data_IF_944778119204
#
_entry.id   IF_944778119204
#
_cell.length_a   1.000
_cell.length_b   1.000
_cell.length_c   1.000
_cell.angle_alpha   90.00
_cell.angle_beta   90.00
_cell.angle_gamma   90.00
#
_symmetry.space_group_name_H-M   'P 1'
#
loop_
_entity.id
_entity.type
_entity.pdbx_description
1 polymer ?
#
# COMPACT_ATOMS: atom_id res chain seq x y z
N UNK A 1 -46.28 0.63 -4.88
CA UNK A 1 -44.90 0.55 -4.91
C UNK A 1 -44.42 -0.34 -4.27
N UNK A 2 -43.62 -1.62 -4.12
CA UNK A 2 -42.71 -2.43 -3.13
C UNK A 2 -41.65 -3.02 -3.74
N UNK A 3 -40.68 -2.34 -3.42
CA UNK A 3 -39.25 -2.04 -4.09
C UNK A 3 -38.55 -2.78 -2.84
N UNK A 4 -39.88 -3.31 -2.04
CA UNK A 4 -39.16 -4.10 -0.68
C UNK A 4 -38.31 -4.94 -0.68
N UNK A 5 -38.04 -5.58 -1.40
CA UNK A 5 -37.47 -6.79 -1.62
C UNK A 5 -36.48 -7.20 -3.03
N UNK A 6 -35.82 -6.44 -2.75
CA UNK A 6 -34.51 -6.10 -3.92
C UNK A 6 -33.60 -7.17 -3.25
N UNK A 7 -32.62 -8.26 -3.06
CA UNK A 7 -31.99 -8.95 -2.67
C UNK A 7 -30.73 -8.86 -3.14
N UNK A 8 -30.70 -8.09 -4.39
CA UNK A 8 -29.39 -7.69 -5.21
C UNK A 8 -28.38 -6.69 -4.43
N UNK A 9 -28.98 -5.95 -3.83
CA UNK A 9 -28.10 -4.21 -3.48
C UNK A 9 -26.90 -4.84 -2.32
N UNK A 10 -26.09 -4.39 -3.03
CA UNK A 10 -24.59 -5.00 -2.84
C UNK A 10 -24.78 -3.50 -1.04
N UNK A 11 -24.27 -4.60 0.34
CA UNK A 11 -24.09 -3.57 0.83
C UNK A 11 -22.86 -3.56 2.17
N UNK A 12 -21.72 -2.75 1.71
CA UNK A 12 -20.76 -2.64 2.13
C UNK A 12 -20.54 -3.28 3.90
N UNK A 13 -21.37 -2.71 4.50
CA UNK A 13 -21.30 -3.38 5.90
C UNK A 13 -21.72 -5.09 6.36
N UNK A 14 -22.11 -5.55 5.32
CA UNK A 14 -22.19 -6.75 5.34
C UNK A 14 -21.46 -7.61 4.87
N UNK A 15 -20.14 -6.83 4.12
CA UNK A 15 -19.02 -7.66 3.36
C UNK A 15 -18.47 -8.27 4.07
N UNK A 16 -18.26 -8.92 4.59
CA UNK A 16 -17.44 -9.53 5.79
C UNK A 16 -16.25 -10.48 4.65
N UNK A 17 -16.44 -10.47 3.23
CA UNK A 17 -15.33 -11.74 2.38
C UNK A 17 -13.62 -11.48 2.90
N UNK A 18 -13.58 -10.07 2.67
CA UNK A 18 -12.16 -10.27 3.43
C UNK A 18 -11.53 -10.45 4.43
N UNK A 19 -12.84 -11.08 5.65
CA UNK A 19 -12.09 -11.40 7.37
C UNK A 19 -11.43 -12.94 6.91
N UNK A 20 -10.32 -12.76 7.05
CA UNK A 20 -9.48 -14.17 7.66
C UNK A 20 -10.17 -14.72 8.76
N UNK A 21 -10.29 -16.55 8.72
CA UNK A 21 -10.81 -17.06 9.78
C UNK A 21 -9.26 -18.33 9.98
N UNK A 22 -9.32 -18.61 11.32
CA UNK A 22 -7.99 -19.26 11.89
C UNK A 22 -7.87 -20.62 10.69
N UNK A 23 -9.11 -21.12 10.13
CA UNK A 23 -9.22 -22.21 8.99
C UNK A 23 -9.13 -21.86 7.71
N UNK A 24 -8.81 -21.06 7.73
CA UNK A 24 -8.39 -19.98 5.81
C UNK A 24 -6.77 -20.69 5.42
N UNK A 25 -6.82 -21.28 4.83
CA UNK A 25 -5.51 -21.80 4.30
C UNK A 25 -5.26 -20.70 3.41
N UNK A 26 -5.74 -19.86 2.91
CA UNK A 26 -5.89 -18.95 1.23
C UNK A 26 -5.08 -17.67 2.21
N UNK A 27 -3.98 -17.13 1.28
CA UNK A 27 -3.42 -16.36 1.15
C UNK A 27 -4.38 -14.89 1.70
N UNK A 28 -4.18 -13.79 2.48
CA UNK A 28 -5.07 -12.85 2.52
C UNK A 28 -4.47 -11.65 1.44
N UNK A 29 -5.79 -11.25 1.07
CA UNK A 29 -5.72 -10.16 -0.10
C UNK A 29 -5.79 -8.68 0.45
N UNK A 30 -5.06 -8.27 -0.53
CA UNK A 30 -4.76 -7.09 -0.20
C UNK A 30 -5.92 -5.96 -0.37
N UNK A 31 -6.27 -5.08 0.40
CA UNK A 31 -7.07 -4.17 -0.26
C UNK A 31 -6.83 -3.06 -0.60
N UNK A 32 -7.72 -2.30 -1.37
CA UNK A 32 -7.32 -1.10 -1.59
C UNK A 32 -6.55 -0.04 -0.67
N UNK A 33 -7.12 0.11 1.03
CA UNK A 33 -6.22 0.59 1.63
C UNK A 33 -4.75 0.24 1.79
N UNK A 34 -4.69 -1.16 1.69
CA UNK A 34 -3.07 -1.56 2.50
C UNK A 34 -2.21 -1.11 0.64
N UNK A 35 -2.78 -1.42 -0.47
CA UNK A 35 -2.23 -1.29 -1.84
C UNK A 35 -2.12 0.23 -1.82
N UNK A 36 -2.85 1.19 -1.43
CA UNK A 36 -2.80 2.99 -1.28
C UNK A 36 -1.32 3.21 -0.20
N UNK A 37 -1.53 2.78 1.26
CA UNK A 37 -0.56 2.53 1.89
C UNK A 37 0.94 2.13 1.04
N UNK A 38 0.93 0.81 0.66
CA UNK A 38 2.14 0.55 -0.02
C UNK A 38 2.66 1.21 -0.94
N UNK A 39 1.94 1.92 -1.57
CA UNK A 39 2.13 3.11 -2.66
C UNK A 39 3.11 4.21 -2.25
N UNK A 40 2.28 4.66 -1.24
CA UNK A 40 3.11 5.89 -0.31
C UNK A 40 4.33 5.50 0.39
N UNK A 41 4.65 4.08 0.95
CA UNK A 41 5.60 3.85 1.43
C UNK A 41 6.83 3.66 0.63
N UNK A 42 6.17 3.17 -0.82
CA UNK A 42 7.55 3.20 -1.84
C UNK A 42 8.03 4.30 -2.41
N UNK A 43 7.04 5.82 -2.46
CA UNK A 43 7.26 6.76 -2.85
C UNK A 43 8.42 7.77 -1.75
N UNK A 44 8.11 6.97 -0.30
CA UNK A 44 9.21 7.70 0.85
C UNK A 44 10.26 7.38 0.42
N UNK A 45 11.07 5.81 0.23
CA UNK A 45 11.49 5.25 0.37
C UNK A 45 12.49 5.46 -0.78
N UNK A 46 11.37 5.83 -2.07
CA UNK A 46 12.59 6.77 -3.46
C UNK A 46 13.37 7.97 -3.65
N UNK A 47 12.36 8.76 -2.79
CA UNK A 47 13.27 9.76 -2.70
C UNK A 47 13.78 9.46 -1.36
N UNK A 48 13.85 8.75 0.00
CA UNK A 48 14.99 8.71 0.72
C UNK A 48 16.45 8.07 0.06
N UNK A 49 16.32 7.09 -0.93
CA UNK A 49 17.32 6.54 -1.96
C UNK A 49 17.70 7.63 -2.93
N UNK A 50 17.39 8.40 -3.29
CA UNK A 50 17.61 9.70 -3.69
C UNK A 50 18.65 10.70 -3.02
N UNK A 51 17.97 11.14 -2.01
CA UNK A 51 18.50 11.83 -1.00
C UNK A 51 20.35 11.16 -0.88
N UNK A 52 20.00 9.86 -0.82
CA UNK A 52 21.17 9.30 0.13
C UNK A 52 22.39 9.15 -1.17
N UNK A 53 21.86 8.62 -2.30
CA UNK A 53 22.49 8.97 -3.26
C UNK A 53 23.45 9.90 -3.29
N UNK A 54 22.69 11.15 -3.39
CA UNK A 54 23.60 12.71 -3.24
C UNK A 54 23.87 12.57 -2.34
N UNK A 55 24.41 12.75 -1.06
CA UNK A 55 25.08 12.65 -0.13
C UNK A 55 26.28 11.72 0.27
N UNK A 56 25.83 10.31 -0.65
CA UNK A 56 27.20 9.70 -0.44
C UNK A 56 28.11 9.91 -1.46
N UNK A 57 27.62 10.59 -2.64
CA UNK A 57 28.27 10.98 -3.94
C UNK A 57 29.15 12.49 -3.23
N UNK A 58 28.50 13.26 -2.52
CA UNK A 58 29.57 14.22 -2.10
C UNK A 58 30.11 14.00 -0.69
N UNK A 59 29.93 13.19 -0.03
CA UNK A 59 30.78 12.33 1.38
C UNK A 59 32.11 11.98 0.73
N UNK A 60 32.09 10.82 -0.50
CA UNK A 60 33.46 10.49 -1.06
C UNK A 60 34.09 10.96 -2.67
N UNK A 61 33.39 12.33 -2.47
CA UNK A 61 33.46 13.33 -3.58
C UNK A 61 35.35 13.39 -3.24
N UNK A 62 36.20 13.10 -4.61
CA UNK A 62 38.12 13.93 -4.73
C UNK A 62 37.67 15.35 -4.04
N UNK A 63 38.98 15.64 -3.47
CA UNK A 63 39.00 16.96 -3.01
C UNK A 63 39.31 17.96 -4.40
N UNK A 64 39.07 19.19 -4.43
CA UNK A 64 39.21 20.07 -5.66
C UNK A 64 40.76 19.83 -6.08
N UNK A 65 41.45 19.31 -6.95
CA UNK A 65 42.64 19.39 -7.33
C UNK A 65 43.28 21.20 -6.77
N UNK A 66 44.65 21.11 -6.26
CA UNK A 66 44.95 22.19 -5.67
C UNK A 66 45.43 23.35 -6.77
#
# INVERSE_FOLDING_TARGET
>A
MRYSELKENYFPEHDHYHMAHIDDGRKTRLTLKHLNKLRKVREIRKADQEKNKEFVATMYAQPPAM
#
